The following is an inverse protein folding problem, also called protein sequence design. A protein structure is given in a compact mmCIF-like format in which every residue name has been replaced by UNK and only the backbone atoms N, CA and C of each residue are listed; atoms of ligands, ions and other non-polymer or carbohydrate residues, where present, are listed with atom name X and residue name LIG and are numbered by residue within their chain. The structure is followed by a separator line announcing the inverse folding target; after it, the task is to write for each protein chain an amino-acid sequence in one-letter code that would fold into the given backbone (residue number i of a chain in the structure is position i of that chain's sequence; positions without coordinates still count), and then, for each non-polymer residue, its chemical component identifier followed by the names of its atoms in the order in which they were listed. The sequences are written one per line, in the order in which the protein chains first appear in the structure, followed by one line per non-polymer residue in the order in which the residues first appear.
data_IF_424873839124
#
_entry.id   IF_424873839124
#
_cell.length_a   1.000
_cell.length_b   1.000
_cell.length_c   1.000
_cell.angle_alpha   90.00
_cell.angle_beta   90.00
_cell.angle_gamma   90.00
#
_symmetry.space_group_name_H-M   'P 1'
#
loop_
_entity.id
_entity.type
_entity.pdbx_description
1 polymer ?
#
# COMPACT_ATOMS: atom_id res chain seq x y z
N UNK A 1 -51.15 -44.86 9.39
CA UNK A 1 -52.02 -44.01 9.73
C UNK A 1 -51.47 -42.45 9.66
N UNK A 2 -51.53 -41.68 8.63
CA UNK A 2 -52.15 -40.49 8.42
C UNK A 2 -52.09 -39.87 9.15
N UNK A 3 -51.25 -38.74 9.28
CA UNK A 3 -51.95 -37.53 9.19
C UNK A 3 -51.99 -36.49 10.23
N UNK A 4 -51.79 -35.54 9.65
CA UNK A 4 -51.61 -34.29 9.07
C UNK A 4 -50.67 -33.03 9.49
N UNK A 5 -49.96 -31.98 9.30
CA UNK A 5 -49.95 -30.35 9.13
C UNK A 5 -50.21 -30.06 10.37
N UNK A 6 -49.67 -28.95 10.92
CA UNK A 6 -50.02 -27.50 10.45
C UNK A 6 -49.00 -26.92 11.39
N UNK A 7 -48.22 -25.59 9.86
CA UNK A 7 -47.33 -24.44 10.33
C UNK A 7 -47.95 -23.22 11.24
N UNK A 8 -47.00 -22.40 11.77
CA UNK A 8 -47.48 -20.92 11.94
C UNK A 8 -45.81 -20.57 12.86
N UNK A 9 -44.89 -20.11 12.63
CA UNK A 9 -44.16 -18.93 12.02
C UNK A 9 -44.39 -17.55 12.97
N UNK A 10 -43.38 -16.90 13.35
CA UNK A 10 -43.18 -15.57 13.88
C UNK A 10 -42.45 -15.29 14.89
N UNK A 11 -41.35 -14.91 15.33
CA UNK A 11 -40.76 -14.07 15.93
C UNK A 11 -40.46 -13.33 17.14
N UNK A 12 -39.03 -13.11 17.52
CA UNK A 12 -38.09 -12.19 18.55
C UNK A 12 -38.89 -12.32 20.19
N UNK A 13 -37.43 -12.34 20.98
CA UNK A 13 -37.14 -11.26 22.31
C UNK A 13 -36.47 -12.18 23.11
N UNK A 14 -35.04 -11.51 22.74
CA UNK A 14 -34.32 -11.36 23.97
C UNK A 14 -35.08 -11.52 26.03
N UNK A 15 -34.14 -12.08 26.54
CA UNK A 15 -34.16 -11.35 28.15
C UNK A 15 -32.72 -11.93 28.43
N UNK A 16 -31.82 -11.10 28.83
CA UNK A 16 -30.04 -11.08 29.28
C UNK A 16 -30.83 -10.34 30.61
N UNK A 17 -31.06 -10.84 31.65
CA UNK A 17 -30.36 -9.93 33.14
C UNK A 17 -29.99 -10.47 34.00
N UNK A 18 -28.90 -10.21 34.64
CA UNK A 18 -27.78 -10.28 35.47
C UNK A 18 -26.96 -9.68 35.38
N UNK A 19 -27.13 -8.41 36.19
CA UNK A 19 -26.27 -7.15 37.01
C UNK A 19 -24.87 -7.40 38.06
N UNK A 20 -24.20 -7.45 37.96
CA UNK A 20 -23.02 -6.62 39.19
C UNK A 20 -22.53 -5.47 39.12
N UNK A 21 -22.97 -4.80 39.81
CA UNK A 21 -22.25 -3.43 40.15
C UNK A 21 -21.41 -2.62 40.87
N UNK A 22 -19.71 -2.40 40.35
CA UNK A 22 -19.41 -1.28 40.79
C UNK A 22 -18.11 -1.10 41.02
N UNK A 23 -17.61 0.11 39.77
CA UNK A 23 -16.48 1.36 40.23
C UNK A 23 -16.90 2.09 39.00
N UNK A 24 -17.95 3.37 39.17
CA UNK A 24 -17.83 4.31 38.53
C UNK A 24 -16.52 5.62 38.65
N UNK A 25 -15.60 5.04 37.68
CA UNK A 25 -14.88 6.21 37.67
C UNK A 25 -15.70 6.99 36.33
N UNK A 26 -15.91 8.11 36.64
CA UNK A 26 -15.93 9.10 35.40
C UNK A 26 -15.17 9.15 34.70
N UNK A 27 -14.59 8.42 33.68
CA UNK A 27 -14.09 8.32 32.55
C UNK A 27 -15.24 9.84 31.69
N UNK A 28 -15.20 10.65 31.30
CA UNK A 28 -15.56 11.05 30.18
C UNK A 28 -15.68 10.51 28.87
N UNK A 29 -17.39 9.72 27.89
CA UNK A 29 -17.29 9.46 26.70
C UNK A 29 -16.61 10.41 26.01
N UNK A 30 -15.79 10.68 25.98
CA UNK A 30 -15.07 11.42 24.91
C UNK A 30 -15.22 10.46 23.95
N UNK A 31 -16.14 10.35 23.09
CA UNK A 31 -15.90 9.51 21.84
C UNK A 31 -14.34 10.08 21.52
N UNK A 32 -13.73 8.56 20.95
CA UNK A 32 -12.83 8.83 20.70
C UNK A 32 -12.50 9.43 18.87
N UNK A 33 -12.02 10.21 18.78
CA UNK A 33 -11.80 11.09 17.03
C UNK A 33 -11.93 9.70 16.67
N UNK A 34 -13.06 9.89 15.58
CA UNK A 34 -13.32 8.80 14.71
C UNK A 34 -12.20 9.14 13.47
N UNK A 35 -10.80 7.86 13.89
CA UNK A 35 -10.25 7.75 12.61
C UNK A 35 -10.94 7.13 11.06
N UNK A 36 -11.28 7.47 10.15
CA UNK A 36 -12.06 7.82 9.27
C UNK A 36 -12.58 5.82 9.03
N UNK A 37 -13.36 5.46 9.96
CA UNK A 37 -13.38 3.87 9.59
C UNK A 37 -13.65 3.40 8.08
N UNK A 38 -12.82 3.02 7.70
CA UNK A 38 -12.82 2.47 5.98
C UNK A 38 -14.09 3.47 5.23
N UNK A 39 -13.37 4.50 5.08
CA UNK A 39 -14.60 5.08 3.89
C UNK A 39 -14.81 4.40 2.96
N UNK A 40 -16.10 3.89 3.03
CA UNK A 40 -16.68 3.20 2.24
C UNK A 40 -16.31 3.02 0.57
N UNK A 41 -16.18 1.98 -0.11
CA UNK A 41 -15.64 2.05 -1.25
C UNK A 41 -15.19 3.39 -2.37
N UNK A 42 -15.66 4.17 -2.03
CA UNK A 42 -15.33 5.53 -3.11
C UNK A 42 -15.40 7.04 -2.31
N UNK A 43 -14.87 7.44 -1.11
CA UNK A 43 -14.43 8.31 -0.74
C UNK A 43 -12.54 8.36 0.09
N UNK A 44 -12.01 7.33 -0.35
CA UNK A 44 -10.48 7.34 -0.21
C UNK A 44 -10.04 8.72 -0.81
N UNK A 45 -11.11 9.94 -1.30
CA UNK A 45 -9.92 10.71 -1.96
C UNK A 45 -10.18 11.93 -0.97
N UNK A 46 -10.63 11.77 -0.13
CA UNK A 46 -10.81 13.01 1.04
C UNK A 46 -10.00 12.52 2.81
N UNK A 47 -9.89 11.12 2.66
CA UNK A 47 -9.10 10.04 3.45
C UNK A 47 -8.18 11.24 4.31
N UNK A 48 -7.26 11.46 2.60
CA UNK A 48 -5.40 12.17 3.33
C UNK A 48 -5.19 13.19 3.90
N UNK A 49 -6.58 13.87 4.36
CA UNK A 49 -5.82 15.66 4.90
C UNK A 49 -7.24 15.33 5.75
N UNK A 50 -8.33 14.63 6.49
CA UNK A 50 -8.79 14.21 7.17
C UNK A 50 -7.92 13.23 8.41
N UNK A 51 -7.23 12.38 7.86
CA UNK A 51 -6.62 11.35 8.69
C UNK A 51 -4.84 12.31 8.88
N UNK A 52 -4.58 13.30 8.39
CA UNK A 52 -3.29 14.23 8.25
C UNK A 52 -3.57 14.88 9.74
N UNK A 53 -4.66 15.95 9.82
CA UNK A 53 -5.13 16.64 10.07
C UNK A 53 -5.50 15.67 11.99
N UNK A 54 -6.04 14.63 11.92
CA UNK A 54 -6.36 13.97 13.12
C UNK A 54 -5.05 13.26 13.48
N UNK A 55 -4.19 13.05 13.13
CA UNK A 55 -3.10 12.53 13.69
C UNK A 55 -1.99 13.61 14.27
N UNK A 56 -1.86 14.70 13.67
CA UNK A 56 -0.99 16.04 13.99
C UNK A 56 -1.47 16.64 15.21
N UNK A 57 -3.14 16.19 15.40
CA UNK A 57 -3.74 17.20 16.31
C UNK A 57 -3.62 15.83 17.76
N UNK A 58 -3.75 14.78 17.42
CA UNK A 58 -3.67 13.58 18.62
C UNK A 58 -2.49 13.51 19.31
N UNK A 59 -3.22 13.50 20.47
CA UNK A 59 -1.86 13.05 21.88
C UNK A 59 -1.51 11.64 21.32
N UNK A 60 -0.19 11.61 22.56
CA UNK A 60 0.21 10.25 22.63
C UNK A 60 -0.91 8.81 22.77
N UNK A 61 -1.45 9.48 23.88
CA UNK A 61 -2.68 8.22 24.23
C UNK A 61 -3.45 7.61 22.99
N UNK A 62 -4.12 9.30 22.23
CA UNK A 62 -4.65 8.78 21.07
C UNK A 62 -3.90 8.00 19.88
N UNK A 63 -2.57 8.50 20.00
CA UNK A 63 -1.62 7.72 18.58
C UNK A 63 -1.24 6.33 19.78
N UNK A 64 -1.96 5.56 20.67
CA UNK A 64 -1.23 4.37 21.56
C UNK A 64 -3.02 3.53 20.83
N UNK A 65 -3.87 4.14 21.24
CA UNK A 65 -5.43 4.11 20.68
C UNK A 65 -5.56 3.70 19.50
N UNK A 66 -4.59 4.06 18.57
CA UNK A 66 -5.25 4.19 16.71
C UNK A 66 -3.71 2.51 16.53
N UNK A 67 -2.83 2.94 17.30
CA UNK A 67 -1.65 1.72 17.07
C UNK A 67 -2.32 0.45 17.19
N UNK A 68 -3.40 0.65 18.66
CA UNK A 68 -3.88 -0.88 18.93
C UNK A 68 -5.16 -1.41 17.90
N UNK A 69 -5.59 -0.66 17.24
CA UNK A 69 -7.04 -0.80 16.61
C UNK A 69 -6.86 -1.33 14.99
N UNK A 70 -7.93 -2.05 14.69
CA UNK A 70 -7.90 -3.20 14.25
C UNK A 70 -7.77 -2.82 12.27
N UNK A 71 -7.62 -1.40 11.90
CA UNK A 71 -7.15 -0.96 11.24
C UNK A 71 -5.84 -0.66 10.46
N UNK A 72 -5.34 -1.54 9.58
CA UNK A 72 -4.10 -1.30 9.36
C UNK A 72 -3.43 0.27 9.14
N UNK A 73 -4.22 0.59 8.30
CA UNK A 73 -3.75 2.00 8.16
C UNK A 73 -3.11 2.83 8.90
N UNK A 74 -4.70 3.04 10.13
CA UNK A 74 -4.12 3.54 11.38
C UNK A 74 -3.38 3.45 11.94
N UNK A 75 -2.76 1.98 12.04
CA UNK A 75 -1.76 1.52 12.64
C UNK A 75 -0.58 2.19 12.28
N UNK A 76 -0.48 1.95 10.88
CA UNK A 76 0.53 2.32 10.13
C UNK A 76 1.03 3.93 10.22
N UNK A 77 0.00 4.82 10.31
CA UNK A 77 0.17 6.23 10.80
C UNK A 77 0.69 6.51 11.93
N UNK A 78 0.06 5.85 12.73
CA UNK A 78 0.34 6.38 14.50
C UNK A 78 0.99 5.79 14.71
N UNK A 79 2.34 5.14 14.41
CA UNK A 79 3.13 4.86 14.51
C UNK A 79 4.23 5.37 13.61
N UNK A 80 4.12 5.25 12.55
CA UNK A 80 5.30 6.63 11.66
C UNK A 80 5.08 7.93 12.53
N UNK A 81 4.17 9.00 13.18
CA UNK A 81 3.92 10.11 13.73
C UNK A 81 4.72 10.02 15.14
N UNK A 82 4.90 8.77 15.97
CA UNK A 82 5.17 8.69 16.75
C UNK A 82 6.92 8.74 16.70
N UNK A 83 7.16 8.15 15.83
CA UNK A 83 8.56 7.78 15.55
C UNK A 83 8.96 9.57 14.98
N UNK A 84 8.08 10.35 14.05
CA UNK A 84 8.06 11.70 14.03
C UNK A 84 8.53 12.77 14.67
N UNK A 85 7.46 12.41 16.07
CA UNK A 85 7.80 13.15 17.22
C UNK A 85 8.87 13.20 17.77
N UNK A 86 8.87 11.63 17.65
CA UNK A 86 10.80 11.39 18.48
C UNK A 86 11.76 11.96 18.19
N UNK A 87 11.43 11.85 16.43
CA UNK A 87 12.58 12.66 15.80
C UNK A 87 12.51 14.41 15.92
N UNK A 88 11.69 14.83 16.09
CA UNK A 88 11.46 16.30 16.23
C UNK A 88 10.75 16.35 14.97
N UNK A 89 10.84 15.46 13.61
CA UNK A 89 9.73 16.20 12.38
C UNK A 89 9.96 14.96 11.44
N UNK A 90 9.26 14.60 10.33
CA UNK A 90 9.52 13.89 9.42
C UNK A 90 9.97 13.95 8.77
N UNK A 91 10.59 15.15 8.26
CA UNK A 91 11.78 15.29 7.38
C UNK A 91 13.41 14.73 8.55
N UNK A 92 13.52 15.11 9.94
CA UNK A 92 14.37 14.18 9.68
C UNK A 92 14.85 12.56 10.48
N UNK A 93 12.85 12.52 10.58
CA UNK A 93 13.59 10.72 10.39
C UNK A 93 13.79 10.41 8.97
N UNK A 94 13.68 10.47 7.66
CA UNK A 94 13.67 10.52 6.47
C UNK A 94 14.90 10.82 6.63
N UNK A 95 15.99 10.18 6.87
CA UNK A 95 17.47 10.27 7.07
C UNK A 95 17.85 9.43 8.12
N UNK A 96 16.84 8.72 9.43
CA UNK A 96 17.75 8.13 10.29
C UNK A 96 17.68 6.87 9.78
N UNK A 97 18.55 6.01 10.11
CA UNK A 97 19.19 4.51 9.60
C UNK A 97 17.86 3.37 10.66
N UNK A 98 18.14 4.48 11.79
CA UNK A 98 17.35 3.95 13.37
C UNK A 98 15.88 4.03 12.66
N UNK A 99 15.62 4.95 12.68
CA UNK A 99 13.83 5.19 12.25
C UNK A 99 13.35 4.23 11.63
N UNK A 100 13.73 4.26 10.05
CA UNK A 100 13.89 3.49 8.49
C UNK A 100 13.43 2.01 9.08
N UNK A 101 14.65 1.69 9.81
CA UNK A 101 14.55 0.14 10.32
C UNK A 101 13.74 -0.59 11.09
N UNK A 102 13.58 0.82 12.00
CA UNK A 102 12.04 0.35 13.67
C UNK A 102 10.97 0.41 12.77
N UNK A 103 10.51 1.25 11.81
CA UNK A 103 8.99 1.35 11.52
C UNK A 103 8.92 -0.07 9.84
N UNK A 104 10.41 -0.16 9.24
CA UNK A 104 10.23 -1.41 8.17
C UNK A 104 9.90 -3.06 8.84
N UNK A 105 10.60 -2.45 10.47
CA UNK A 105 10.23 -4.09 11.26
C UNK A 105 8.66 -3.51 12.04
N UNK A 106 8.06 -2.95 11.98
CA UNK A 106 7.03 -2.76 12.46
C UNK A 106 6.03 -3.04 11.44
N UNK A 107 5.81 -2.93 10.09
CA UNK A 107 5.37 -2.79 9.03
C UNK A 107 5.42 -4.46 8.55
N UNK A 108 6.39 -5.07 8.43
CA UNK A 108 6.89 -6.72 8.34
C UNK A 108 5.65 -7.12 9.23
N UNK A 109 5.89 -6.81 10.75
CA UNK A 109 5.11 -7.34 11.71
C UNK A 109 3.49 -7.30 11.99
N UNK A 110 3.23 -6.26 10.94
CA UNK A 110 1.83 -6.20 11.06
C UNK A 110 1.31 -6.69 9.74
N UNK A 111 1.76 -6.73 8.65
CA UNK A 111 1.27 -7.06 7.40
C UNK A 111 1.71 -8.81 6.84
N UNK A 112 2.52 -9.10 7.98
CA UNK A 112 3.04 -10.75 8.08
C UNK A 112 3.98 -10.89 6.07
N UNK A 113 5.01 -9.81 5.74
CA UNK A 113 5.35 -9.79 4.36
C UNK A 113 7.08 -9.52 4.88
N UNK A 114 7.41 -9.93 3.68
CA UNK A 114 9.05 -9.35 3.55
C UNK A 114 8.88 -8.08 2.72
N UNK A 115 9.05 -7.21 3.60
CA UNK A 115 9.16 -5.69 2.89
C UNK A 115 10.74 -6.49 1.64
N UNK A 116 10.86 -5.53 0.89
CA UNK A 116 11.88 -5.60 -0.24
C UNK A 116 13.27 -4.23 0.62
N UNK A 117 14.36 -4.88 0.63
CA UNK A 117 15.18 -4.03 1.29
C UNK A 117 15.50 -2.72 0.77
N UNK A 118 15.46 -2.36 -0.13
CA UNK A 118 15.33 -1.12 -0.67
C UNK A 118 14.07 -0.51 -0.15
N UNK A 119 12.92 -0.93 0.25
CA UNK A 119 12.28 0.04 0.67
C UNK A 119 12.37 0.39 2.07
N UNK A 120 12.83 -0.45 3.14
CA UNK A 120 13.46 -0.17 3.77
C UNK A 120 14.42 0.62 4.05
N UNK A 121 15.10 0.92 3.37
CA UNK A 121 16.47 2.21 3.04
C UNK A 121 16.25 3.76 2.48
N UNK A 122 14.89 3.46 1.66
CA UNK A 122 14.27 4.90 1.16
C UNK A 122 13.83 5.79 2.58
N UNK A 123 14.04 5.08 3.39
CA UNK A 123 13.56 6.03 4.75
C UNK A 123 15.02 6.69 5.19
N UNK A 124 16.28 6.45 4.84
CA UNK A 124 17.42 6.51 5.28
C UNK A 124 18.32 7.15 3.92
N UNK A 125 18.07 6.32 2.89
CA UNK A 125 18.54 7.07 1.77
C UNK A 125 17.91 7.44 1.23
N UNK A 126 17.42 9.48 1.36
CA UNK A 126 17.16 10.10 0.09
C UNK A 126 17.44 9.67 -1.27
N UNK A 127 16.43 8.69 -2.08
CA UNK A 127 16.36 8.00 -3.10
C UNK A 127 17.46 9.13 -3.97
N UNK A 128 18.33 9.43 -4.11
CA UNK A 128 18.99 10.69 -5.31
C UNK A 128 19.25 9.35 -6.59
N UNK A 129 18.58 9.15 -7.15
CA UNK A 129 18.24 8.29 -8.08
C UNK A 129 18.80 9.09 -9.89
N UNK A 130 19.20 10.59 -9.54
CA UNK A 130 18.63 11.22 -10.59
C UNK A 130 20.24 11.64 -11.59
N UNK A 131 20.92 10.53 -11.08
CA UNK A 131 22.43 10.40 -11.97
C UNK A 131 22.56 8.75 -12.26
N UNK A 132 23.63 8.97 -13.23
CA UNK A 132 23.99 7.38 -13.87
C UNK A 132 24.25 6.48 -12.80
N UNK A 133 24.55 7.15 -11.66
CA UNK A 133 25.11 6.29 -10.18
C UNK A 133 23.46 5.35 -10.00
N UNK A 134 22.41 6.00 -10.39
CA UNK A 134 20.74 6.10 -10.65
C UNK A 134 20.96 4.26 -10.51
N UNK A 135 20.97 3.70 -11.90
CA UNK A 135 21.14 2.74 -12.51
C UNK A 135 22.35 1.60 -11.95
N UNK A 136 23.47 2.02 -11.46
CA UNK A 136 23.88 1.51 -10.72
C UNK A 136 23.46 1.02 -9.77
N UNK A 137 23.18 2.02 -8.73
CA UNK A 137 22.16 1.96 -7.34
C UNK A 137 20.95 0.37 -7.31
N UNK A 138 20.07 0.71 -8.72
CA UNK A 138 19.48 0.03 -9.59
C UNK A 138 20.00 -1.37 -9.23
N UNK A 139 20.88 -1.36 -9.93
CA UNK A 139 21.82 -2.65 -9.98
C UNK A 139 21.84 -3.59 -8.71
N UNK A 140 22.35 -2.57 -7.77
CA UNK A 140 22.78 -3.13 -6.22
C UNK A 140 21.61 -3.26 -5.84
N UNK A 141 20.26 -3.08 -5.86
CA UNK A 141 18.63 -3.42 -4.85
C UNK A 141 18.36 -4.68 -6.15
N UNK A 142 18.71 -5.37 -6.94
CA UNK A 142 18.46 -6.64 -7.86
C UNK A 142 18.28 -6.26 -9.04
N UNK A 143 17.85 -5.09 -9.29
CA UNK A 143 17.34 -4.59 -10.59
C UNK A 143 18.16 -4.36 -11.95
N UNK A 144 17.35 -4.99 -12.92
CA UNK A 144 18.62 -4.88 -14.43
C UNK A 144 17.57 -3.96 -15.46
N UNK A 145 18.04 -3.56 -16.62
CA UNK A 145 17.43 -2.94 -17.46
C UNK A 145 16.60 -3.68 -18.79
N UNK A 146 15.98 -3.74 -19.32
CA UNK A 146 15.55 -3.67 -21.11
C UNK A 146 14.60 -3.24 -21.42
N UNK A 147 15.57 -2.58 -22.38
CA UNK A 147 14.90 -1.24 -23.41
C UNK A 147 14.75 -0.19 -22.38
N UNK A 148 13.57 0.40 -21.71
CA UNK A 148 12.87 1.12 -20.98
C UNK A 148 12.46 0.75 -19.48
N UNK A 149 12.30 -0.40 -19.67
CA UNK A 149 11.87 -0.78 -18.20
C UNK A 149 13.04 -1.32 -17.35
N UNK A 150 12.95 -1.20 -16.21
CA UNK A 150 13.97 -1.42 -14.42
C UNK A 150 12.75 -2.37 -14.48
N UNK A 151 13.60 -3.96 -13.88
CA UNK A 151 12.60 -5.02 -13.33
C UNK A 151 13.36 -5.39 -12.78
N UNK A 152 13.54 -7.14 -11.70
CA UNK A 152 13.83 -7.45 -10.99
C UNK A 152 14.60 -8.50 -11.39
N UNK A 153 16.14 -9.11 -11.01
CA UNK A 153 16.92 -10.23 -11.73
C UNK A 153 16.45 -10.99 -12.41
N UNK A 154 15.26 -11.99 -11.42
CA UNK A 154 15.05 -13.04 -11.98
C UNK A 154 13.02 -12.99 -12.83
N UNK A 155 13.42 -11.67 -13.29
CA UNK A 155 12.18 -11.35 -14.18
C UNK A 155 12.80 -10.92 -15.86
N UNK A 156 12.08 -11.17 -16.62
CA UNK A 156 12.54 -10.89 -18.23
C UNK A 156 11.59 -10.28 -18.64
N UNK A 157 11.89 -9.29 -19.25
CA UNK A 157 10.89 -8.55 -20.46
C UNK A 157 11.01 -8.79 -21.83
N UNK A 158 10.43 -8.54 -22.86
CA UNK A 158 10.13 -8.76 -23.76
C UNK A 158 9.24 -8.17 -24.81
N UNK A 159 9.05 -7.01 -25.67
CA UNK A 159 8.06 -6.25 -26.24
C UNK A 159 7.97 -6.61 -27.38
N UNK A 160 6.83 -6.78 -27.93
CA UNK A 160 6.15 -7.68 -29.24
C UNK A 160 4.85 -6.42 -29.30
N UNK A 161 5.15 -5.44 -30.35
CA UNK A 161 4.49 -4.78 -31.06
C UNK A 161 3.49 -3.81 -29.24
N UNK A 162 2.41 -4.07 -29.22
CA UNK A 162 1.66 -2.91 -28.07
C UNK A 162 1.76 -4.01 -26.91
N UNK A 163 2.40 -5.25 -27.07
CA UNK A 163 2.41 -6.23 -25.74
C UNK A 163 3.63 -6.53 -25.06
N UNK A 164 3.64 -6.53 -23.95
CA UNK A 164 4.72 -6.40 -22.93
C UNK A 164 4.72 -8.26 -22.34
N UNK A 165 5.64 -8.79 -22.75
CA UNK A 165 5.59 -10.33 -21.76
C UNK A 165 6.33 -10.17 -21.19
N UNK A 166 6.00 -10.37 -19.68
CA UNK A 166 6.35 -10.79 -18.53
C UNK A 166 7.21 -11.78 -18.19
N UNK A 167 8.01 -12.12 -17.85
CA UNK A 167 8.65 -13.62 -17.08
C UNK A 167 9.06 -13.14 -16.04
N UNK A 168 8.93 -14.48 -15.64
CA UNK A 168 9.34 -15.14 -14.06
C UNK A 168 9.43 -16.88 -13.94
N UNK A 169 10.55 -16.99 -13.39
CA UNK A 169 10.32 -18.57 -13.31
C UNK A 169 9.42 -19.48 -13.65
N UNK A 170 9.18 -19.93 -15.16
CA UNK A 170 8.59 -20.59 -15.97
C UNK A 170 7.08 -19.41 -16.17
N UNK A 171 6.69 -18.83 -15.24
CA UNK A 171 5.62 -17.96 -15.89
C UNK A 171 5.82 -17.02 -17.48
N UNK A 172 4.87 -16.18 -17.98
CA UNK A 172 4.65 -15.57 -19.03
C UNK A 172 3.72 -14.98 -19.16
N UNK A 173 2.98 -13.49 -18.33
CA UNK A 173 2.54 -13.19 -19.10
C UNK A 173 2.29 -11.57 -20.15
N UNK A 174 1.65 -11.51 -20.50
CA UNK A 174 1.15 -10.58 -21.41
C UNK A 174 0.28 -9.54 -20.88
N UNK A 175 0.91 -8.35 -20.96
CA UNK A 175 0.53 -6.60 -20.74
C UNK A 175 0.11 -5.99 -21.88
N UNK A 176 -0.80 -5.83 -22.15
CA UNK A 176 -0.93 -4.65 -22.87
C UNK A 176 -0.50 -3.39 -22.76
N UNK A 177 0.28 -2.63 -22.99
CA UNK A 177 0.89 -1.41 -22.98
C UNK A 177 0.08 -0.22 -23.47
N UNK A 178 -0.84 -0.73 -23.88
CA UNK A 178 -2.21 0.22 -23.81
C UNK A 178 -2.86 1.07 -22.54
N UNK A 179 -2.84 -0.29 -21.66
CA UNK A 179 -3.91 -0.27 -20.38
C UNK A 179 -2.51 0.70 -19.38
N UNK A 180 -1.74 0.45 -19.86
CA UNK A 180 -0.12 1.24 -19.01
C UNK A 180 -0.71 3.04 -19.19
N UNK A 181 -0.14 4.14 -18.60
CA UNK A 181 -0.39 5.27 -18.35
C UNK A 181 1.00 5.45 -19.66
N UNK A 182 0.84 6.04 -20.86
CA UNK A 182 1.83 6.33 -22.14
C UNK A 182 2.42 7.43 -21.61
N UNK A 183 2.04 8.24 -20.94
CA UNK A 183 2.83 9.39 -19.88
C UNK A 183 3.40 9.47 -19.62
N UNK A 184 4.24 8.47 -18.74
CA UNK A 184 4.60 7.81 -17.54
C UNK A 184 6.97 7.29 -17.90
N UNK A 185 6.57 7.46 -19.61
CA UNK A 185 8.30 6.96 -20.24
C UNK A 185 8.79 5.94 -19.55
N UNK A 186 10.07 6.22 -18.79
CA UNK A 186 11.00 4.83 -18.07
C UNK A 186 9.16 4.02 -17.40
N UNK A 187 9.51 2.87 -16.74
CA UNK A 187 8.79 2.12 -16.23
C UNK A 187 9.61 1.31 -14.93
N UNK A 188 9.20 1.15 -14.03
CA UNK A 188 9.60 0.32 -12.88
C UNK A 188 8.39 -1.04 -13.35
N UNK A 189 9.34 -2.26 -13.48
CA UNK A 189 7.92 -3.39 -13.40
C UNK A 189 8.11 -3.75 -11.72
N UNK A 190 7.17 -4.48 -11.02
CA UNK A 190 7.39 -5.50 -9.87
C UNK A 190 6.88 -6.31 -10.45
N UNK A 191 6.91 -7.75 -9.89
CA UNK A 191 6.47 -8.99 -10.41
C UNK A 191 6.24 -9.76 -9.31
N UNK A 192 4.96 -10.28 -8.62
CA UNK A 192 5.02 -11.33 -7.56
C UNK A 192 3.84 -12.32 -8.05
N UNK A 193 4.21 -13.77 -7.43
CA UNK A 193 3.03 -14.78 -7.57
C UNK A 193 2.55 -15.17 -5.89
N UNK A 194 1.25 -15.63 -6.35
CA UNK A 194 0.49 -16.62 -5.60
C UNK A 194 -0.11 -17.80 -6.02
N UNK A 195 0.08 -19.13 -6.18
CA UNK A 195 -0.36 -20.39 -6.59
C UNK A 195 -0.29 -19.90 -8.24
N UNK A 196 -2.00 -19.75 -8.93
CA UNK A 196 -1.94 -19.43 -10.34
C UNK A 196 -2.17 -18.36 -10.54
N UNK A 197 -1.82 -17.37 -9.24
CA UNK A 197 -2.17 -15.99 -9.57
C UNK A 197 -0.61 -15.26 -9.93
N UNK A 198 -0.32 -14.38 -10.98
CA UNK A 198 0.76 -13.29 -11.35
C UNK A 198 0.50 -11.72 -11.39
N UNK A 199 1.13 -11.05 -10.45
CA UNK A 199 0.99 -9.50 -10.01
C UNK A 199 1.70 -8.84 -10.73
N UNK A 200 1.16 -7.78 -11.49
CA UNK A 200 2.53 -6.92 -12.22
C UNK A 200 1.60 -5.34 -11.95
N UNK A 201 3.00 -4.76 -11.47
CA UNK A 201 2.44 -3.57 -11.18
C UNK A 201 3.52 -2.41 -12.24
N UNK A 202 3.20 -1.36 -12.63
CA UNK A 202 3.90 -0.54 -13.67
C UNK A 202 3.84 0.43 -13.60
N UNK A 203 5.01 1.03 -12.62
CA UNK A 203 4.71 2.26 -12.32
C UNK A 203 5.79 3.11 -13.12
N UNK A 204 5.43 4.21 -13.78
CA UNK A 204 5.97 5.18 -14.54
C UNK A 204 6.94 6.21 -13.76
N UNK A 205 7.80 7.13 -14.71
CA UNK A 205 8.34 8.33 -13.73
C UNK A 205 7.78 9.19 -13.58
N UNK A 206 7.58 9.77 -12.47
CA UNK A 206 6.75 11.40 -11.86
C UNK A 206 5.94 10.71 -10.61
N UNK A 207 6.06 9.24 -10.49
CA UNK A 207 5.65 9.17 -9.13
C UNK A 207 3.98 9.43 -9.58
N UNK A 208 3.39 8.75 -10.51
CA UNK A 208 2.33 9.29 -10.93
C UNK A 208 1.55 7.90 -10.82
N UNK A 209 0.55 7.75 -10.52
CA UNK A 209 -0.69 6.52 -10.07
C UNK A 209 -0.55 5.58 -11.58
N UNK A 210 -0.58 4.45 -11.04
CA UNK A 210 0.10 3.72 -11.60
C UNK A 210 -0.99 2.27 -11.55
N UNK A 211 -1.17 1.34 -12.58
CA UNK A 211 -1.81 0.25 -12.28
C UNK A 211 -0.78 -0.70 -11.49
N UNK A 212 -1.73 -1.55 -10.60
CA UNK A 212 -1.23 -3.39 -10.18
C UNK A 212 -2.73 -4.09 -11.45
N UNK A 213 -1.82 -4.94 -11.63
CA UNK A 213 -2.54 -6.19 -13.04
C UNK A 213 -2.72 -7.57 -11.93
N UNK A 214 -3.55 -7.92 -12.23
CA UNK A 214 -3.60 -9.57 -11.63
C UNK A 214 -3.88 -10.12 -12.71
N UNK A 215 -3.29 -11.15 -12.92
CA UNK A 215 -3.33 -12.34 -14.12
C UNK A 215 -3.50 -13.58 -13.47
N UNK A 216 -4.15 -13.95 -14.14
CA UNK A 216 -4.50 -15.90 -14.12
C UNK A 216 -3.12 -16.69 -15.03
N UNK A 217 -2.23 -17.48 -14.41
CA UNK A 217 -1.22 -17.67 -15.03
C UNK A 217 -1.52 -19.02 -16.12
N UNK A 218 -2.41 -19.54 -15.86
CA UNK A 218 -2.81 -20.84 -16.60
C UNK A 218 -3.58 -20.24 -17.86
N UNK A 219 -4.61 -19.39 -17.68
CA UNK A 219 -5.11 -18.62 -18.82
C UNK A 219 -4.67 -17.72 -19.38
N UNK A 220 -3.57 -16.59 -18.98
CA UNK A 220 -3.18 -15.68 -19.30
C UNK A 220 -4.20 -14.92 -19.60
N UNK A 221 -5.13 -14.80 -18.62
CA UNK A 221 -6.28 -13.69 -18.51
C UNK A 221 -5.95 -12.37 -17.41
N UNK A 222 -6.39 -11.41 -17.84
CA UNK A 222 -6.38 -10.10 -16.63
C UNK A 222 -7.76 -10.81 -16.00
N UNK A 223 -7.40 -10.88 -14.74
CA UNK A 223 -8.37 -11.16 -13.62
C UNK A 223 -9.09 -9.81 -12.75
N UNK A 224 -8.67 -8.85 -12.27
CA UNK A 224 -8.66 -7.71 -11.87
C UNK A 224 -7.61 -6.84 -12.32
N UNK A 225 -7.69 -5.25 -12.36
CA UNK A 225 -6.83 -4.51 -12.67
C UNK A 225 -7.71 -3.31 -11.24
N UNK A 226 -6.23 -2.33 -10.38
CA UNK A 226 -6.30 -1.45 -9.57
C UNK A 226 -5.18 -0.24 -9.35
N UNK A 227 -5.84 0.79 -9.63
CA UNK A 227 -5.00 1.80 -9.58
C UNK A 227 -3.99 2.14 -8.33
N UNK A 228 -3.28 2.00 -8.01
CA UNK A 228 -2.57 2.27 -7.01
C UNK A 228 -2.16 3.65 -6.47
N UNK A 229 -2.41 3.95 -5.28
CA UNK A 229 -2.28 5.00 -4.69
C UNK A 229 -0.47 5.72 -4.52
N UNK A 230 -0.15 6.19 -4.89
CA UNK A 230 1.15 6.97 -4.64
C UNK A 230 1.00 8.52 -4.68
N UNK A 231 2.47 9.16 -4.89
CA UNK A 231 2.70 10.82 -4.75
C UNK A 231 2.59 11.16 -5.93
N UNK A 232 0.93 12.20 -5.50
CA UNK A 232 1.41 13.17 -7.00
C UNK A 232 2.35 14.41 -6.81
N UNK A 233 2.66 13.97 -7.68
CA UNK A 233 3.94 15.41 -7.73
C UNK A 233 3.26 16.24 -8.84
N UNK A 234 2.05 16.56 -8.62
CA UNK A 234 1.22 17.66 -9.43
C UNK A 234 2.09 18.83 -9.66
N UNK A 235 2.30 19.69 -10.91
CA UNK A 235 3.15 21.22 -10.59
C UNK A 235 4.43 20.69 -10.51
N UNK A 236 5.14 19.63 -9.83
CA UNK A 236 6.51 19.33 -10.25
C UNK A 236 7.05 19.74 -11.47
N UNK A 237 8.56 20.85 -11.42
CA UNK A 237 9.16 20.93 -12.75
C UNK A 237 10.53 20.76 -12.60
N UNK A 238 10.97 19.89 -13.45
CA UNK A 238 12.85 19.68 -12.91
C UNK A 238 12.90 18.53 -13.54
N UNK A 239 14.54 17.91 -13.41
CA UNK A 239 14.33 15.84 -13.63
C UNK A 239 13.68 15.02 -13.49
N UNK A 240 13.29 14.13 -13.91
CA UNK A 240 12.32 12.91 -13.62
C UNK A 240 13.22 12.12 -12.24
N UNK A 241 12.42 12.52 -11.58
CA UNK A 241 12.82 11.57 -10.55
C UNK A 241 12.29 9.56 -10.86
N UNK A 242 13.24 8.58 -10.56
CA UNK A 242 13.34 7.22 -10.67
C UNK A 242 11.58 6.94 -8.87
N UNK A 243 10.79 6.76 -9.95
CA UNK A 243 9.73 6.05 -9.08
C UNK A 243 10.21 4.59 -8.95
N UNK A 244 10.64 3.95 -7.86
CA UNK A 244 10.68 2.55 -7.51
C UNK A 244 9.07 1.58 -6.88
N UNK A 245 9.04 0.88 -7.62
CA UNK A 245 8.14 0.51 -7.23
C UNK A 245 8.30 -1.50 -6.92
N UNK A 246 7.73 -2.13 -5.94
CA UNK A 246 7.86 -3.40 -5.17
C UNK A 246 6.22 -3.94 -5.37
N UNK A 247 6.19 -5.16 -5.39
CA UNK A 247 5.02 -5.99 -4.75
C UNK A 247 5.89 -7.32 -4.06
N UNK A 248 4.90 -7.32 -2.91
CA UNK A 248 5.05 -8.74 -2.19
C UNK A 248 3.40 -9.17 -2.01
N UNK A 249 3.47 -10.34 -1.84
CA UNK A 249 2.04 -11.38 -1.92
C UNK A 249 2.20 -11.82 0.13
N UNK A 250 1.46 -11.79 0.65
CA UNK A 250 1.47 -12.71 1.86
C UNK A 250 -0.35 -12.50 2.25
N UNK A 251 -0.52 -13.64 3.07
CA UNK A 251 -1.98 -13.80 3.75
C UNK A 251 -3.14 -13.16 2.86
N UNK A 252 -3.30 -13.87 1.76
CA UNK A 252 -4.19 -13.21 0.56
C UNK A 252 -4.05 -11.96 0.20
N UNK A 253 -3.23 -11.40 1.15
CA UNK A 253 -3.05 -9.79 0.60
C UNK A 253 -1.73 -9.34 -0.67
N UNK A 254 -1.88 -8.81 -1.91
CA UNK A 254 -0.89 -8.42 -2.55
C UNK A 254 -0.34 -6.82 -1.84
N UNK A 255 0.81 -6.54 -1.77
CA UNK A 255 1.00 -5.23 -1.24
C UNK A 255 1.81 -4.64 -2.69
N UNK A 256 1.17 -3.40 -2.62
CA UNK A 256 2.11 -2.69 -3.53
C UNK A 256 3.39 -2.10 -2.71
N UNK A 257 4.46 -1.45 -3.04
CA UNK A 257 5.86 -0.57 -2.60
C UNK A 257 5.96 0.51 -3.53
N UNK A 258 5.86 1.27 -3.03
CA UNK A 258 6.57 2.80 -3.81
C UNK A 258 7.71 3.51 -2.97
N UNK A 259 8.63 4.08 -3.88
CA UNK A 259 9.11 5.38 -3.02
C UNK A 259 10.15 6.06 -4.15
N UNK A 260 9.86 7.27 -3.78
CA UNK A 260 9.50 8.52 -4.79
C UNK A 260 10.65 9.96 -3.93
N UNK A 261 11.10 10.99 -4.60
CA UNK A 261 12.08 11.94 -4.07
C UNK A 261 11.33 12.26 -2.62
N UNK A 262 10.18 12.28 -2.88
CA UNK A 262 9.47 12.99 -1.60
C UNK A 262 8.24 11.71 -0.39
N UNK A 263 8.47 10.24 -0.55
CA UNK A 263 7.27 9.97 -0.38
C UNK A 263 7.93 8.67 0.15
N UNK A 264 7.92 7.71 0.45
CA UNK A 264 7.91 5.98 0.67
C UNK A 264 6.34 5.71 0.73
N UNK A 265 5.54 4.71 0.36
CA UNK A 265 4.14 4.31 0.28
C UNK A 265 3.92 3.05 0.31
N UNK A 266 3.04 2.26 0.64
CA UNK A 266 2.87 0.83 0.92
C UNK A 266 1.11 0.92 0.83
N UNK A 267 0.07 0.21 -0.53
CA UNK A 267 -0.93 -0.09 -0.61
C UNK A 267 -1.27 -1.49 -0.74
N UNK A 268 -2.11 -2.38 0.18
CA UNK A 268 -2.40 -4.07 0.21
C UNK A 268 -4.12 -3.94 -0.40
N UNK A 269 -3.78 -4.78 -1.46
CA UNK A 269 -5.17 -5.29 -2.30
C UNK A 269 -5.40 -6.64 -1.44
N UNK A 270 -6.71 -6.97 -1.56
CA UNK A 270 -7.42 -8.37 -1.37
C UNK A 270 -6.95 -8.85 -3.03
N UNK A 271 -6.28 -10.47 -2.63
CA UNK A 271 -5.60 -10.91 -3.82
C UNK A 271 -7.11 -11.63 -5.14
N UNK A 272 -8.38 -11.73 -4.11
CA UNK A 272 -9.26 -12.42 -4.69
C UNK A 272 -10.25 -11.22 -5.43
N UNK A 273 -10.22 -9.96 -5.37
CA UNK A 273 -10.93 -9.04 -5.75
C UNK A 273 -10.40 -8.06 -6.62
N UNK A 274 -8.56 -7.56 -6.05
CA UNK A 274 -8.33 -6.48 -6.17
C UNK A 274 -8.88 -5.28 -4.88
N UNK A 275 -9.73 -5.51 -4.09
CA UNK A 275 -10.05 -4.36 -3.01
C UNK A 275 -9.18 -3.97 -2.69
N UNK A 276 -8.71 -2.42 -2.28
CA UNK A 276 -7.56 -2.34 -1.17
C UNK A 276 -8.20 -2.18 0.06
N UNK A 277 -7.32 -2.78 0.77
CA UNK A 277 -7.39 -3.43 2.42
C UNK A 277 -6.66 -1.80 3.54
N UNK A 278 -5.48 -1.58 2.80
CA UNK A 278 -4.79 -0.57 3.69
C UNK A 278 -4.19 0.41 2.57
N UNK A 279 -3.45 1.45 3.32
CA UNK A 279 -2.70 2.64 2.93
C UNK A 279 -1.94 3.28 3.42
N UNK A 280 -0.38 3.59 3.19
CA UNK A 280 -0.32 4.10 4.06
C UNK A 280 1.33 5.05 3.48
N UNK A 281 1.52 6.57 3.82
CA UNK A 281 2.57 7.11 3.17
C UNK A 281 3.09 7.87 4.17
N UNK A 282 4.32 8.28 3.91
CA UNK A 282 5.29 8.96 4.92
C UNK A 282 4.88 10.49 4.34
N UNK A 283 4.29 11.20 3.60
CA UNK A 283 4.20 12.32 3.41
C UNK A 283 2.79 12.80 3.83
N UNK A 284 1.94 11.58 3.89
CA UNK A 284 0.38 12.05 4.25
C UNK A 284 0.19 13.43 3.88
N UNK A 285 -0.12 12.74 2.66
CA UNK A 285 -0.85 13.21 0.97
C UNK A 285 -2.04 14.27 1.54
N UNK A 286 -2.06 15.07 0.60
CA UNK A 286 -3.61 15.88 0.37
C UNK A 286 -3.69 15.73 -1.21
N UNK A 287 -5.13 14.75 -1.61
CA UNK A 287 -5.26 14.89 -2.85
C UNK A 287 -5.76 15.95 -3.63
N UNK A 288 -5.63 17.14 -2.88
CA UNK A 288 -6.33 18.60 -2.92
C UNK A 288 -5.07 19.96 -4.02
N UNK A 289 -3.82 19.09 -4.35
CA UNK A 289 -3.02 19.70 -4.61
C UNK A 289 -3.41 19.58 -6.62
N UNK A 290 -4.04 20.74 -7.53
CA UNK A 290 -4.83 20.62 -8.74
C UNK A 290 -4.32 19.82 -9.30
#
# INVERSE_FOLDING_TARGET
MRSACNTILYILLISVAATCISNKAVCSDKELPQFPKAIGENDWDTFPDAASKVLLSSSVDELNDLEASDDISAQLFARWEKLCRRHGNSRDLIGSVVGGSTFSGFVQGRLHCVLPDWWGRSFSDRLNLETEAGAAKLARIGWQRTGRFFHPLDTTVEKVGHQLFVQMKGMTVPLDLSEVNPAAGIFTLAVAKEGPKCFVAVAGTWAFPYSIFCFDIDSKKLVWRQEVWCSSLAGASGISGIHLAGISVSDGVVASYGATCDATYIEGFEIATGSPRFRFSTAYFDRTDP
#
